data_IF_005318056756
#
_entry.id   IF_005318056756
#
_cell.length_a   1.000
_cell.length_b   1.000
_cell.length_c   1.000
_cell.angle_alpha   90.00
_cell.angle_beta   90.00
_cell.angle_gamma   90.00
#
_symmetry.space_group_name_H-M   'P 1'
#
loop_
_entity.id
_entity.type
_entity.pdbx_description
1 polymer ?
#
# COMPACT_ATOMS: atom_id res chain seq x y z
N UNK A 1 9.51 12.33 17.45
CA UNK A 1 9.33 12.12 15.71
C UNK A 1 8.21 12.07 15.12
N UNK A 2 7.60 12.95 14.32
CA UNK A 2 6.34 12.91 13.80
C UNK A 2 5.92 11.98 13.81
N UNK A 3 4.34 11.50 13.64
CA UNK A 3 3.67 10.50 13.88
C UNK A 3 3.74 10.13 12.31
N UNK A 4 3.79 8.50 12.35
CA UNK A 4 3.67 7.67 10.51
C UNK A 4 2.25 7.68 10.63
N UNK A 5 1.93 7.99 8.88
CA UNK A 5 0.74 7.74 8.44
C UNK A 5 0.58 6.39 7.48
N UNK A 6 0.23 5.92 7.86
CA UNK A 6 -0.44 4.19 7.08
C UNK A 6 -1.69 4.38 6.24
N UNK A 7 -1.47 3.80 4.80
CA UNK A 7 -2.54 3.60 4.33
C UNK A 7 -2.97 1.65 4.35
N UNK A 8 -3.85 1.50 4.72
CA UNK A 8 -4.68 0.63 4.97
C UNK A 8 -6.03 0.42 4.07
N UNK A 9 -5.66 -0.49 3.40
CA UNK A 9 -6.47 -1.16 2.18
C UNK A 9 -6.23 -2.67 1.56
N UNK A 10 -6.99 -3.58 1.07
CA UNK A 10 -6.79 -4.24 0.54
C UNK A 10 -6.39 -4.27 -0.85
N UNK A 11 -5.75 -5.12 -1.40
CA UNK A 11 -4.36 -4.69 -2.63
C UNK A 11 -5.92 -4.58 -4.00
N UNK A 12 -4.94 -3.81 -5.05
CA UNK A 12 -5.88 -3.92 -5.81
C UNK A 12 -7.18 -2.51 -5.92
N UNK A 13 -6.68 -1.79 -4.58
CA UNK A 13 -7.80 -0.55 -4.72
C UNK A 13 -6.47 0.81 -4.25
N UNK A 14 -5.92 0.91 -5.90
CA UNK A 14 -5.21 2.13 -6.09
C UNK A 14 -4.02 2.58 -5.11
N UNK A 15 -3.53 1.44 -3.83
CA UNK A 15 -2.80 1.94 -3.19
C UNK A 15 -1.37 2.42 -3.68
N UNK A 16 -0.59 1.98 -4.59
CA UNK A 16 0.20 2.42 -4.91
C UNK A 16 0.52 3.78 -5.56
N UNK A 17 -0.75 4.21 -6.25
CA UNK A 17 -0.68 5.29 -7.12
C UNK A 17 -1.15 6.50 -6.04
N UNK A 18 -2.12 6.02 -4.79
CA UNK A 18 -2.47 7.06 -4.34
C UNK A 18 -1.21 7.25 -2.94
N UNK A 19 -0.50 6.24 -2.76
CA UNK A 19 0.80 6.21 -2.10
C UNK A 19 2.05 6.55 -2.27
N UNK A 20 2.22 6.56 -4.02
CA UNK A 20 3.05 7.34 -4.57
C UNK A 20 3.11 9.22 -4.44
N UNK A 21 1.84 9.33 -4.66
CA UNK A 21 1.32 10.75 -4.44
C UNK A 21 1.28 11.42 -2.80
N UNK A 22 1.02 10.50 -2.05
CA UNK A 22 0.84 10.96 -0.82
C UNK A 22 2.53 11.04 -0.28
N UNK A 23 2.96 10.19 -0.87
CA UNK A 23 5.14 10.44 -0.47
C UNK A 23 5.82 11.11 -0.96
N UNK A 24 4.60 11.92 -2.46
CA UNK A 24 6.27 12.86 -2.91
C UNK A 24 5.71 14.29 -1.78
N UNK A 25 4.52 14.36 -1.02
CA UNK A 25 4.77 15.62 -0.04
C UNK A 25 5.81 15.92 0.54
N UNK A 26 6.10 17.54 0.73
CA UNK A 26 7.58 18.20 1.49
C UNK A 26 7.94 17.50 2.88
N UNK A 27 6.92 16.99 3.44
CA UNK A 27 6.94 16.70 4.90
C UNK A 27 6.65 15.67 5.02
N UNK A 28 6.84 14.68 3.87
CA UNK A 28 6.65 13.18 3.79
C UNK A 28 7.52 12.21 3.32
N UNK A 29 7.93 11.39 4.33
CA UNK A 29 8.70 10.25 3.32
C UNK A 29 8.56 9.02 2.77
N UNK A 30 7.48 9.01 1.50
CA UNK A 30 6.95 8.27 0.95
C UNK A 30 8.13 7.12 1.13
N UNK A 31 7.89 5.23 1.76
CA UNK A 31 8.63 4.51 2.04
C UNK A 31 7.95 3.28 0.78
N UNK A 32 8.81 2.33 -0.18
CA UNK A 32 8.32 1.38 -0.59
C UNK A 32 7.63 0.46 0.09
N UNK A 33 6.58 -0.41 -0.55
CA UNK A 33 5.98 -1.54 0.26
C UNK A 33 6.88 -2.44 1.09
N UNK A 34 7.20 -2.26 2.31
CA UNK A 34 8.19 -3.08 3.12
C UNK A 34 7.48 -4.03 3.54
N UNK A 35 6.26 -4.59 3.75
CA UNK A 35 5.77 -5.65 3.97
C UNK A 35 5.91 -6.39 5.35
N UNK A 36 6.40 -5.91 6.37
CA UNK A 36 6.89 -6.27 7.43
C UNK A 36 5.60 -6.71 8.83
N UNK A 37 5.03 -5.87 8.75
CA UNK A 37 3.69 -5.77 9.90
C UNK A 37 3.52 -7.28 10.13
N UNK A 38 3.91 -8.53 9.27
CA UNK A 38 3.34 -9.59 9.80
C UNK A 38 4.00 -10.26 10.74
N UNK A 39 5.32 -9.77 10.90
CA UNK A 39 6.67 -10.30 11.72
C UNK A 39 7.09 -9.47 12.93
N UNK A 40 7.91 -10.25 13.47
CA UNK A 40 8.72 -9.57 14.79
C UNK A 40 9.83 -8.93 14.65
N UNK A 41 10.45 -9.69 14.45
CA UNK A 41 11.94 -9.48 13.87
C UNK A 41 12.50 -9.35 12.76
N UNK A 42 13.96 -8.49 12.40
CA UNK A 42 14.32 -8.50 10.84
C UNK A 42 14.42 -10.29 10.44
N UNK A 43 14.91 -10.96 11.01
CA UNK A 43 15.56 -12.45 10.86
C UNK A 43 13.82 -12.99 10.34
N UNK A 44 12.74 -12.83 10.78
CA UNK A 44 11.67 -13.56 10.56
C UNK A 44 11.62 -12.95 8.74
N UNK A 45 11.49 -11.74 9.18
CA UNK A 45 10.69 -10.82 7.76
C UNK A 45 12.08 -11.52 6.64
N UNK A 46 13.50 -11.35 6.76
CA UNK A 46 14.31 -12.62 5.76
C UNK A 46 14.13 -13.43 5.40
N UNK A 47 13.30 -14.38 6.30
CA UNK A 47 12.67 -15.56 6.18
C UNK A 47 11.40 -15.53 5.26
N UNK A 48 10.63 -14.99 5.78
CA UNK A 48 9.07 -14.96 5.69
C UNK A 48 8.89 -14.60 4.04
N UNK A 49 9.69 -13.49 3.70
CA UNK A 49 9.50 -12.65 2.67
C UNK A 49 10.53 -12.90 1.70
N UNK A 50 10.43 -14.56 1.28
CA UNK A 50 10.79 -15.54 0.04
C UNK A 50 9.81 -15.81 -1.12
N UNK A 51 10.14 -16.71 -1.87
CA UNK A 51 9.38 -17.19 -3.03
C UNK A 51 8.20 -16.02 -3.16
N UNK A 52 6.80 -16.29 -3.28
CA UNK A 52 5.62 -15.05 -3.72
C UNK A 52 5.89 -13.99 -3.19
N UNK A 53 6.79 -13.82 -1.86
CA UNK A 53 6.59 -12.45 -1.04
C UNK A 53 8.16 -11.99 -1.00
N UNK A 54 8.65 -12.26 -2.25
CA UNK A 54 10.52 -11.86 -2.21
C UNK A 54 9.48 -9.80 -2.34
N UNK A 55 9.06 -9.88 -2.73
CA UNK A 55 8.27 -7.97 -2.97
C UNK A 55 8.04 -7.21 -2.25
N UNK A 56 8.73 -8.08 -0.73
CA UNK A 56 8.52 -7.22 0.25
C UNK A 56 9.72 -7.50 0.35
N UNK A 57 10.70 -7.96 0.61
CA UNK A 57 12.12 -7.71 0.75
C UNK A 57 12.84 -6.87 -0.22
N UNK A 58 12.36 -6.78 -1.20
CA UNK A 58 13.11 -5.57 -2.22
C UNK A 58 12.45 -4.52 -2.10
N UNK A 59 11.40 -3.99 -1.50
CA UNK A 59 10.74 -2.86 -0.88
C UNK A 59 11.81 -2.60 0.23
N UNK A 60 12.21 -3.20 1.16
CA UNK A 60 13.03 -2.86 2.33
C UNK A 60 14.74 -2.70 2.26
N UNK A 61 14.72 -3.82 1.45
CA UNK A 61 16.30 -3.52 0.36
C UNK A 61 16.64 -1.87 -0.23
N UNK A 62 15.69 -1.99 -0.95
CA UNK A 62 15.32 -0.40 -1.75
C UNK A 62 16.03 0.70 -0.87
N UNK A 63 14.70 0.27 -0.29
CA UNK A 63 14.82 2.03 1.08
C UNK A 63 15.77 2.06 1.69
N UNK A 64 16.90 0.60 2.06
CA UNK A 64 17.94 0.98 2.83
C UNK A 64 19.08 1.50 1.82
N UNK A 65 19.11 0.85 0.97
CA UNK A 65 19.92 1.46 0.07
C UNK A 65 20.09 3.12 -0.77
N UNK A 66 18.84 3.34 -0.84
CA UNK A 66 18.26 4.65 -1.05
C UNK A 66 19.15 5.59 0.31
N UNK A 67 18.19 4.79 1.91
CA UNK A 67 18.51 5.86 2.95
C UNK A 67 20.20 5.73 2.85
N UNK A 68 20.74 5.08 2.85
CA UNK A 68 22.41 4.72 3.55
C UNK A 68 23.25 5.79 2.19
N UNK A 69 22.80 5.26 0.92
CA UNK A 69 24.06 5.35 -0.11
C UNK A 69 23.10 6.34 -1.36
N UNK A 70 22.21 6.97 -1.02
CA UNK A 70 21.32 8.01 -2.16
C UNK A 70 21.10 7.10 -3.52
N UNK A 71 21.33 6.01 -3.59
CA UNK A 71 21.29 5.17 -4.98
C UNK A 71 20.18 3.82 -4.55
N UNK A 72 20.00 3.12 -5.89
CA UNK A 72 19.41 1.71 -5.82
C UNK A 72 20.22 0.73 -6.69
N UNK A 73 21.91 1.10 -7.08
CA UNK A 73 22.43 0.10 -7.51
C UNK A 73 22.29 -1.73 -7.09
N UNK A 74 22.78 -2.49 -7.64
CA UNK A 74 22.81 -3.53 -7.58
C UNK A 74 23.67 -4.08 -6.10
N UNK A 75 24.96 -2.98 -6.28
CA UNK A 75 26.16 -3.09 -5.23
C UNK A 75 25.33 -2.64 -3.61
N UNK A 76 24.73 -1.39 -4.16
CA UNK A 76 24.07 -0.89 -2.58
C UNK A 76 22.55 -1.65 -2.10
N UNK A 77 22.16 -2.14 -3.40
CA UNK A 77 21.45 -3.52 -2.76
C UNK A 77 21.99 -4.37 -1.84
N UNK A 78 23.22 -4.84 -2.13
CA UNK A 78 23.75 -6.29 -1.36
C UNK A 78 24.20 -5.57 -0.82
N UNK A 79 24.82 -4.70 -0.41
CA UNK A 79 25.60 -3.95 0.77
C UNK A 79 23.86 -3.90 2.05
N UNK A 80 23.22 -3.35 1.57
CA UNK A 80 21.57 -3.07 2.46
C UNK A 80 21.51 -4.52 2.97
N UNK A 81 21.65 -5.21 1.68
CA UNK A 81 20.87 -6.53 2.79
C UNK A 81 21.88 -7.65 3.45
N UNK A 82 23.10 -7.37 3.54
CA UNK A 82 24.35 -7.68 4.29
C UNK A 82 23.97 -7.07 5.77
N UNK A 83 23.70 -5.54 5.85
CA UNK A 83 23.27 -4.93 6.77
C UNK A 83 22.17 -5.03 7.67
N UNK A 84 21.52 -5.40 6.96
CA UNK A 84 19.71 -6.19 7.25
C UNK A 84 19.97 -7.44 8.18
N UNK A 85 20.63 -8.46 7.49
CA UNK A 85 20.95 -9.79 8.08
C UNK A 85 22.17 -9.39 9.55
N UNK A 86 22.54 -8.56 9.34
CA UNK A 86 23.33 -8.40 10.89
C UNK A 86 22.77 -8.08 11.72
N UNK A 87 21.67 -7.40 11.35
CA UNK A 87 20.63 -7.00 12.19
C UNK A 87 19.14 -7.86 12.45
N UNK A 88 19.29 -9.33 12.19
CA UNK A 88 18.63 -10.04 12.30
C UNK A 88 17.84 -10.12 13.52
N UNK A 89 17.76 -9.54 14.64
CA UNK A 89 18.08 -9.83 16.04
C UNK A 89 16.68 -8.80 16.40
N UNK A 90 16.98 -7.73 15.19
CA UNK A 90 16.22 -6.46 16.16
C UNK A 90 14.81 -6.51 15.61
N UNK A 91 14.01 -5.95 16.62
CA UNK A 91 12.66 -5.77 16.86
C UNK A 91 12.37 -4.87 15.52
N UNK A 92 10.89 -5.40 14.15
CA UNK A 92 10.60 -4.55 13.56
C UNK A 92 10.27 -3.13 14.17
N UNK A 93 10.03 -2.70 15.74
CA UNK A 93 10.11 -1.52 16.00
C UNK A 93 11.17 -0.51 16.09
N UNK A 94 12.51 -1.53 16.12
CA UNK A 94 14.10 -1.01 15.75
C UNK A 94 14.32 -0.50 14.30
N UNK A 95 14.03 -1.43 13.32
CA UNK A 95 14.02 -1.33 12.17
C UNK A 95 13.60 -0.08 11.86
N UNK A 96 12.30 0.57 11.86
CA UNK A 96 11.39 1.80 11.66
C UNK A 96 12.46 2.57 12.58
N UNK A 97 12.55 2.45 14.02
CA UNK A 97 13.61 3.78 14.92
C UNK A 97 14.63 4.35 13.86
N UNK A 98 15.67 3.01 13.21
CA UNK A 98 16.54 3.48 12.43
C UNK A 98 16.10 4.07 10.81
N UNK A 99 14.86 3.44 10.79
CA UNK A 99 14.50 4.23 8.97
C UNK A 99 14.39 5.91 9.75
N UNK A 100 13.38 6.22 10.85
CA UNK A 100 13.17 7.57 11.21
C UNK A 100 14.39 8.39 10.91
N UNK A 101 15.39 7.96 11.86
CA UNK A 101 16.49 8.55 12.08
C UNK A 101 17.60 8.92 10.73
N UNK A 102 17.18 8.12 9.69
CA UNK A 102 18.10 8.38 8.68
C UNK A 102 16.97 9.97 7.78
N UNK A 103 15.65 8.89 7.91
CA UNK A 103 14.83 10.33 7.35
C UNK A 103 14.59 11.78 7.74
N UNK A 104 15.05 11.93 9.52
CA UNK A 104 15.00 12.75 9.89
C UNK A 104 13.67 13.49 10.56
N UNK A 105 13.56 14.57 10.49
CA UNK A 105 11.77 15.04 10.68
C UNK A 105 10.29 14.77 9.78
N UNK A 106 10.81 14.13 9.07
CA UNK A 106 9.71 14.16 7.76
C UNK A 106 8.53 12.89 8.45
N UNK A 107 7.45 12.64 8.07
CA UNK A 107 6.63 11.67 8.75
C UNK A 107 7.12 10.80 7.88
N UNK A 108 7.02 9.40 8.16
CA UNK A 108 6.94 8.09 7.06
C UNK A 108 5.48 7.98 7.27
N UNK A 109 5.87 7.93 5.27
CA UNK A 109 4.39 6.77 4.64
C UNK A 109 4.83 5.34 4.69
N UNK A 110 4.30 4.66 4.89
CA UNK A 110 3.96 3.39 4.77
C UNK A 110 2.58 2.54 3.93
N UNK A 111 2.65 2.45 2.85
CA UNK A 111 1.82 1.35 2.43
C UNK A 111 2.09 -0.24 2.25
N UNK A 112 1.44 -1.01 3.07
CA UNK A 112 1.51 -2.69 2.74
C UNK A 112 0.48 -3.14 2.29
N UNK A 113 -0.08 -3.53 1.36
CA UNK A 113 -1.26 -4.60 1.36
C UNK A 113 -1.85 -5.69 2.53
N UNK A 114 -0.20 -6.62 2.79
CA UNK A 114 -0.05 -7.13 4.10
C UNK A 114 -0.56 -7.30 5.18
N UNK A 115 -0.44 -5.40 5.57
CA UNK A 115 -0.94 -5.23 6.85
C UNK A 115 -2.55 -5.35 7.19
N UNK A 116 -3.22 -5.65 6.32
CA UNK A 116 -4.66 -5.99 6.16
C UNK A 116 -5.26 -7.29 6.40
N UNK A 117 -4.53 -7.70 6.16
CA UNK A 117 -4.24 -9.48 5.88
C UNK A 117 -5.25 -10.19 6.81
N UNK A 118 -4.54 -9.78 8.09
CA UNK A 118 -4.66 -10.25 9.70
C UNK A 118 -4.80 -9.32 10.85
N UNK A 119 -6.05 -9.67 11.54
CA UNK A 119 -6.24 -8.57 12.45
C UNK A 119 -4.25 -8.01 13.72
N UNK A 120 -3.83 -9.36 13.43
CA UNK A 120 -2.46 -9.08 14.26
C UNK A 120 -1.10 -8.01 13.72
N UNK A 121 -1.97 -7.95 12.53
CA UNK A 121 -0.66 -7.40 11.78
C UNK A 121 -1.00 -6.04 12.03
N UNK A 122 -2.34 -5.49 12.01
CA UNK A 122 -2.99 -4.12 12.04
C UNK A 122 -2.16 -3.64 13.88
N UNK A 123 -3.08 -4.87 14.57
CA UNK A 123 -2.25 -4.39 16.22
C UNK A 123 -0.90 -3.94 16.33
N UNK A 124 -0.30 -4.82 16.04
CA UNK A 124 1.16 -4.79 16.01
C UNK A 124 1.83 -3.09 15.24
N UNK A 125 1.12 -2.88 14.59
CA UNK A 125 1.29 -1.51 14.09
C UNK A 125 1.10 -0.81 14.84
N UNK A 126 -0.19 -0.28 15.40
CA UNK A 126 -0.69 0.87 16.25
C UNK A 126 0.09 0.26 18.10
N UNK A 127 0.80 -0.90 18.16
CA UNK A 127 1.55 -1.11 19.54
C UNK A 127 2.96 -0.46 19.25
N UNK A 128 3.74 -0.77 17.65
CA UNK A 128 4.59 0.32 17.32
C UNK A 128 4.59 1.67 17.30
N UNK A 129 3.35 2.21 17.16
CA UNK A 129 2.75 3.48 16.53
C UNK A 129 2.04 4.13 17.36
N UNK A 130 1.31 4.20 18.76
CA UNK A 130 -0.05 4.23 19.37
C UNK A 130 -0.44 5.65 18.68
N UNK A 131 0.38 6.12 18.37
CA UNK A 131 -0.24 7.55 17.92
C UNK A 131 -0.72 7.77 16.57
N UNK A 132 -0.33 6.81 15.43
CA UNK A 132 -0.33 7.00 14.43
C UNK A 132 -1.61 7.20 13.36
N UNK A 133 -1.57 7.62 12.15
CA UNK A 133 -2.53 8.21 11.50
C UNK A 133 -2.78 6.92 10.28
N UNK A 134 -4.18 6.93 10.16
CA UNK A 134 -4.53 5.66 9.27
C UNK A 134 -5.30 5.82 8.22
N UNK A 135 -5.10 5.97 6.70
CA UNK A 135 -5.52 6.46 5.57
C UNK A 135 -6.69 5.19 5.03
N UNK A 136 -7.76 4.55 5.28
CA UNK A 136 -8.64 3.82 5.02
C UNK A 136 -8.67 4.24 3.87
N UNK A 137 -8.50 3.58 2.94
CA UNK A 137 -9.05 3.66 1.60
C UNK A 137 -9.78 2.40 1.00
N UNK A 138 -10.70 2.60 0.32
CA UNK A 138 -11.58 1.83 -0.65
C UNK A 138 -12.05 1.83 -2.15
N UNK A 139 -12.29 0.96 -2.48
CA UNK A 139 -12.18 0.80 -3.82
C UNK A 139 -13.65 -0.11 -4.46
N UNK A 140 -14.25 -0.21 -5.42
CA UNK A 140 -15.78 -0.72 -5.46
C UNK A 140 -15.61 -2.21 -5.67
N UNK A 141 -16.05 -3.04 -4.94
CA UNK A 141 -15.56 -4.51 -4.99
C UNK A 141 -15.79 -5.42 -6.63
N UNK A 142 -16.23 -4.78 -7.25
CA UNK A 142 -16.67 -5.30 -8.42
C UNK A 142 -15.27 -5.29 -9.39
N UNK A 143 -14.59 -3.53 -9.68
CA UNK A 143 -13.62 -2.80 -10.17
C UNK A 143 -12.12 -3.63 -9.19
N UNK A 144 -12.36 -4.04 -8.09
CA UNK A 144 -11.35 -4.60 -7.05
C UNK A 144 -10.72 -6.26 -7.70
N UNK A 145 -12.01 -7.18 -8.01
CA UNK A 145 -12.05 -8.28 -8.32
C UNK A 145 -11.99 -8.42 -9.64
N UNK A 146 -12.34 -7.64 -10.70
CA UNK A 146 -11.68 -7.71 -11.99
C UNK A 146 -10.02 -7.41 -11.86
N UNK A 147 -9.48 -5.97 -11.54
CA UNK A 147 -8.31 -5.85 -11.62
C UNK A 147 -7.49 -7.19 -10.85
N UNK A 148 -7.62 -8.00 -9.70
CA UNK A 148 -7.11 -8.83 -9.26
C UNK A 148 -7.13 -9.90 -10.12
N UNK A 149 -8.02 -10.56 -11.39
CA UNK A 149 -8.05 -11.41 -11.92
C UNK A 149 -7.67 -11.12 -13.32
N UNK A 150 -6.67 -9.63 -13.46
CA UNK A 150 -6.14 -9.26 -14.62
C UNK A 150 -4.88 -9.51 -14.38
N UNK A 151 -4.66 -9.30 -12.97
CA UNK A 151 -3.28 -9.40 -12.65
C UNK A 151 -2.83 -10.89 -12.57
N UNK A 152 -3.82 -11.93 -11.88
CA UNK A 152 -3.44 -13.15 -11.95
C UNK A 152 -3.21 -13.88 -13.50
N UNK A 153 -3.83 -13.02 -14.27
CA UNK A 153 -3.39 -14.24 -15.74
C UNK A 153 -2.44 -13.38 -16.33
N UNK A 154 -1.89 -11.96 -16.01
CA UNK A 154 -0.48 -11.41 -16.48
C UNK A 154 0.73 -12.29 -15.74
N UNK A 155 0.36 -13.08 -14.64
CA UNK A 155 1.65 -13.67 -13.43
C UNK A 155 1.57 -15.05 -14.59
N UNK A 156 0.35 -15.38 -14.39
CA UNK A 156 -0.13 -16.50 -15.26
C UNK A 156 0.63 -16.85 -16.68
N UNK A 157 0.79 -15.78 -16.84
CA UNK A 157 0.91 -15.86 -18.83
C UNK A 157 2.63 -15.01 -18.82
N UNK A 158 3.25 -15.22 -17.44
CA UNK A 158 5.19 -14.81 -17.20
C UNK A 158 4.63 -13.34 -17.50
N UNK A 159 3.81 -12.43 -18.22
CA UNK A 159 3.85 -11.03 -18.25
C UNK A 159 4.43 -10.13 -17.14
N UNK A 160 3.94 -10.77 -15.56
CA UNK A 160 4.44 -10.48 -14.60
C UNK A 160 5.52 -11.21 -13.74
N UNK A 161 6.48 -11.36 -13.23
CA UNK A 161 7.22 -12.14 -12.66
C UNK A 161 7.07 -11.86 -11.43
N UNK A 162 5.99 -12.57 -10.45
CA UNK A 162 5.89 -12.52 -9.02
C UNK A 162 4.73 -12.05 -8.54
N UNK A 163 4.06 -12.14 -7.41
CA UNK A 163 2.96 -11.78 -7.06
C UNK A 163 2.47 -11.54 -5.44
N UNK A 164 1.50 -11.00 -5.27
CA UNK A 164 0.79 -10.83 -3.60
C UNK A 164 -0.18 -12.08 -3.53
N UNK A 165 -0.24 -11.95 -2.06
CA UNK A 165 -0.89 -13.49 -1.77
C UNK A 165 -2.79 -13.28 -2.01
N UNK A 166 -3.09 -12.11 -2.91
CA UNK A 166 -4.11 -12.03 -3.80
C UNK A 166 -4.71 -12.56 -5.04
N UNK A 167 -3.13 -13.22 -5.47
CA UNK A 167 -2.86 -13.17 -6.69
C UNK A 167 -2.90 -14.97 -6.63
N UNK A 168 -2.95 -14.97 -5.51
CA UNK A 168 -2.96 -17.03 -5.79
C UNK A 168 -4.33 -17.67 -6.05
N UNK A 169 -3.70 -18.49 -6.81
CA UNK A 169 -4.50 -19.03 -7.27
C UNK A 169 -5.53 -20.24 -6.61
N UNK A 170 -7.02 -19.92 -7.23
CA UNK A 170 -8.12 -20.43 -6.13
C UNK A 170 -8.60 -19.43 -5.06
N UNK A 171 -8.01 -18.25 -5.09
CA UNK A 171 -9.00 -17.12 -3.71
C UNK A 171 -9.70 -16.42 -4.82
N UNK A 172 -11.27 -16.89 -4.22
CA UNK A 172 -11.84 -15.59 -4.78
C UNK A 172 -11.53 -14.13 -4.43
N UNK A 173 -11.88 -13.44 -5.57
CA UNK A 173 -10.86 -11.77 -4.79
C UNK A 173 -12.05 -11.39 -4.30
N UNK A 174 -13.71 -11.42 -3.95
CA UNK A 174 -14.56 -11.19 -3.31
C UNK A 174 -14.14 -11.78 -2.08
N UNK A 175 -13.79 -12.87 -1.82
CA UNK A 175 -13.34 -13.13 -0.29
C UNK A 175 -12.28 -12.00 0.12
N UNK A 176 -11.26 -11.96 -0.38
CA UNK A 176 -10.28 -11.14 -0.20
C UNK A 176 -10.65 -9.51 0.41
N UNK A 177 -11.29 -8.99 -0.81
CA UNK A 177 -11.79 -7.66 -0.36
C UNK A 177 -12.93 -7.48 1.12
N UNK A 178 -13.69 -8.79 0.89
CA UNK A 178 -14.51 -8.62 2.48
C UNK A 178 -13.39 -8.52 3.49
N UNK A 179 -12.79 -10.10 3.87
CA UNK A 179 -11.96 -10.17 4.54
C UNK A 179 -11.30 -8.71 5.26
N UNK A 180 -10.07 -8.08 4.09
CA UNK A 180 -9.23 -7.36 3.92
C UNK A 180 -10.29 -5.97 4.57
N UNK A 181 -11.50 -5.72 4.15
CA UNK A 181 -12.28 -4.22 4.62
C UNK A 181 -13.09 -4.70 6.08
N UNK A 182 -13.44 -6.45 6.44
CA UNK A 182 -13.54 -6.11 7.67
C UNK A 182 -12.45 -6.50 8.71
N UNK A 183 -11.22 -6.60 8.54
CA UNK A 183 -9.98 -6.12 9.64
C UNK A 183 -10.02 -5.35 9.72
N UNK A 184 -9.78 -4.07 8.55
CA UNK A 184 -10.19 -2.46 8.76
C UNK A 184 -10.80 -2.08 9.66
N UNK A 185 -12.07 -2.50 9.77
CA UNK A 185 -13.48 -1.76 10.20
C UNK A 185 -13.63 -1.93 11.52
N UNK A 186 -13.00 -3.22 12.01
CA UNK A 186 -12.99 -3.77 13.26
C UNK A 186 -11.93 -2.93 14.12
N UNK A 187 -10.51 -2.78 12.83
CA UNK A 187 -9.69 -2.10 13.96
C UNK A 187 -9.68 -0.73 14.19
N UNK A 188 -10.43 -0.08 13.06
CA UNK A 188 -10.22 1.19 13.09
C UNK A 188 -11.05 1.41 14.05
N UNK A 189 -12.70 1.14 14.32
CA UNK A 189 -13.54 1.09 15.53
C UNK A 189 -12.85 1.06 16.86
N UNK A 190 -11.66 0.70 17.14
CA UNK A 190 -10.45 0.53 18.52
C UNK A 190 -10.05 1.69 18.18
N UNK A 191 -10.16 2.05 17.45
CA UNK A 191 -8.74 4.09 17.53
C UNK A 191 -9.34 4.82 18.09
N UNK A 192 -8.99 5.88 18.94
CA UNK A 192 -8.98 6.80 19.10
C UNK A 192 -9.81 7.80 17.34
N UNK A 193 -10.46 8.87 18.59
CA UNK A 193 -11.35 10.02 17.53
C UNK A 193 -10.26 10.42 17.09
N UNK A 194 -10.40 11.05 15.05
CA UNK A 194 -8.96 11.63 14.54
C UNK A 194 -7.75 10.42 14.04
N UNK A 195 -7.47 9.25 14.96
CA UNK A 195 -6.67 8.78 13.66
C UNK A 195 -6.81 7.82 12.81
N UNK A 196 -8.05 7.96 12.30
CA UNK A 196 -8.62 7.44 10.89
C UNK A 196 -9.44 8.22 10.17
N UNK A 197 -8.47 8.18 8.90
CA UNK A 197 -9.78 8.91 7.73
C UNK A 197 -10.18 7.92 6.72
N UNK A 198 -11.43 7.63 6.36
CA UNK A 198 -11.64 6.67 5.19
C UNK A 198 -12.01 7.74 4.25
N UNK A 199 -11.34 7.26 2.77
CA UNK A 199 -11.94 7.63 1.49
C UNK A 199 -11.74 6.59 0.48
N UNK A 200 -13.12 6.82 -0.38
CA UNK A 200 -12.75 6.20 -1.58
C UNK A 200 -12.03 7.01 -2.93
N UNK A 201 -11.23 5.34 -3.05
CA UNK A 201 -10.31 5.81 -3.71
C UNK A 201 -10.48 6.22 -5.14
N UNK A 202 -11.69 6.13 -5.84
CA UNK A 202 -12.60 6.78 -6.76
C UNK A 202 -12.97 8.00 -6.82
N UNK A 203 -13.27 8.37 -5.56
CA UNK A 203 -13.71 9.86 -4.94
C UNK A 203 -12.30 10.46 -4.98
N UNK A 204 -11.27 10.33 -4.35
CA UNK A 204 -9.71 11.23 -4.47
C UNK A 204 -9.59 11.06 -5.80
N UNK A 205 -9.05 10.18 -7.18
CA UNK A 205 -8.97 10.17 -8.14
C UNK A 205 -9.42 11.19 -8.69
N UNK A 206 -10.88 11.65 -8.52
CA UNK A 206 -11.75 12.38 -9.77
C UNK A 206 -11.54 13.75 -9.15
N UNK A 207 -11.13 14.05 -8.04
CA UNK A 207 -10.54 15.64 -7.33
C UNK A 207 -9.26 15.47 -6.72
N UNK A 208 -8.03 15.21 -7.13
CA UNK A 208 -7.00 14.68 -6.53
C UNK A 208 -6.22 15.69 -5.32
N UNK A 209 -6.41 17.16 -5.88
CA UNK A 209 -6.04 18.16 -5.56
C UNK A 209 -6.68 18.27 -4.11
N UNK A 210 -7.91 18.25 -4.16
CA UNK A 210 -9.02 18.28 -3.07
C UNK A 210 -8.64 17.64 -2.25
N UNK A 211 -8.83 16.35 -1.97
CA UNK A 211 -8.21 15.66 -1.63
C UNK A 211 -7.07 15.21 -0.36
N UNK A 212 -6.14 15.54 -1.42
CA UNK A 212 -5.16 15.44 -1.03
C UNK A 212 -4.25 16.60 0.23
N UNK A 213 -5.35 17.93 -0.35
CA UNK A 213 -5.44 19.00 0.74
C UNK A 213 -6.32 18.81 1.78
N UNK A 214 -7.43 18.05 2.01
CA UNK A 214 -7.97 17.38 3.35
C UNK A 214 -6.76 16.17 3.89
N UNK A 215 -6.24 15.51 3.23
CA UNK A 215 -5.48 14.60 3.58
C UNK A 215 -4.23 15.37 4.84
N UNK A 216 -3.97 16.35 3.28
CA UNK A 216 -2.80 17.19 4.75
C UNK A 216 -3.07 17.85 5.95
N UNK A 217 -4.44 18.46 5.85
CA UNK A 217 -4.96 18.76 6.71
C UNK A 217 -5.21 18.06 7.99
N UNK A 218 -5.96 17.06 7.74
CA UNK A 218 -6.11 15.91 8.57
C UNK A 218 -5.10 15.83 9.63
N UNK A 219 -3.94 15.28 9.19
CA UNK A 219 -2.46 14.80 10.06
C UNK A 219 -1.23 16.17 10.48
N UNK A 220 -2.11 17.04 10.08
CA UNK A 220 -1.49 18.52 10.59
C UNK A 220 -0.48 19.01 9.47
N UNK A 221 -0.02 18.36 8.25
CA UNK A 221 1.05 19.26 7.67
C UNK A 221 0.26 20.42 6.65
N UNK A 222 1.30 20.87 5.78
CA UNK A 222 1.17 22.13 4.72
C UNK A 222 -0.02 21.59 3.57
N UNK A 223 -1.01 22.47 3.70
CA UNK A 223 -2.26 22.21 2.48
C UNK A 223 -2.03 22.73 0.75
N UNK A 224 -0.72 23.83 1.14
CA UNK A 224 -0.20 25.23 0.51
C UNK A 224 -0.47 24.05 -1.14
N UNK A 225 -0.80 24.87 -2.37
CA UNK A 225 -0.54 24.84 -3.59
C UNK A 225 0.26 24.17 -3.79
N UNK A 226 1.79 24.61 -3.49
CA UNK A 226 3.04 23.82 -4.13
C UNK A 226 3.02 22.56 -3.19
N UNK A 227 2.64 22.25 -1.73
CA UNK A 227 3.12 21.14 -1.89
C UNK A 227 2.21 19.83 -2.00
N UNK A 228 1.21 20.45 -2.60
CA UNK A 228 0.00 19.59 -3.23
C UNK A 228 0.43 19.35 -4.51
N UNK A 229 1.24 20.08 -5.60
CA UNK A 229 1.56 20.17 -6.63
C UNK A 229 2.37 18.84 -6.50
N UNK A 230 3.49 19.15 -5.83
CA UNK A 230 4.68 17.82 -5.43
C UNK A 230 3.58 16.69 -5.24
N UNK A 231 2.83 16.59 -4.85
CA UNK A 231 1.95 15.02 -4.45
C UNK A 231 1.60 14.61 -5.87
N UNK A 232 1.44 15.62 -6.77
CA UNK A 232 0.75 15.01 -8.20
C UNK A 232 1.79 14.44 -9.20
N UNK A 233 2.91 14.55 -8.64
CA UNK A 233 4.12 14.16 -9.54
C UNK A 233 4.80 12.74 -8.60
N UNK A 234 3.27 11.62 -8.30
CA UNK A 234 4.24 10.09 -8.08
C UNK A 234 5.17 9.50 -8.69
N UNK A 235 5.35 9.77 -10.15
CA UNK A 235 7.02 9.70 -10.87
C UNK A 235 7.84 9.89 -10.52
N UNK A 236 8.33 10.87 -9.87
CA UNK A 236 9.27 11.47 -9.34
C UNK A 236 10.00 10.81 -7.70
N UNK A 237 8.88 9.77 -7.31
CA UNK A 237 9.66 8.66 -5.97
C UNK A 237 10.57 7.74 -6.70
N UNK A 238 11.79 7.68 -5.79
CA UNK A 238 12.78 6.85 -6.27
C UNK A 238 12.55 5.52 -6.20
N UNK A 239 10.82 4.95 -5.83
CA UNK A 239 10.45 4.25 -5.69
C UNK A 239 9.06 3.49 -6.28
N UNK A 240 9.25 4.41 -7.38
CA UNK A 240 8.05 4.43 -8.47
C UNK A 240 8.68 4.09 -9.89
N UNK A 241 10.17 3.20 -10.05
CA UNK A 241 10.72 2.47 -10.98
C UNK A 241 11.16 0.99 -10.35
N UNK A 242 11.50 0.74 -11.42
CA UNK A 242 11.87 -1.08 -11.24
C UNK A 242 13.45 -0.75 -10.45
N UNK A 243 13.61 -1.58 -9.76
CA UNK A 243 15.16 -2.05 -9.05
C UNK A 243 15.74 -2.94 -9.57
N UNK A 244 17.17 -2.79 -9.10
CA UNK A 244 18.10 -4.07 -9.47
C UNK A 244 17.53 -5.34 -9.74
N UNK A 245 18.32 -6.23 -10.04
CA UNK A 245 17.76 -7.79 -9.95
C UNK A 245 17.69 -7.88 -8.88
N UNK A 246 18.55 -8.25 -7.79
CA UNK A 246 18.65 -8.34 -6.29
C UNK A 246 17.00 -7.97 -5.50
N UNK A 247 16.45 -6.68 -6.32
CA UNK A 247 15.53 -6.14 -5.58
C UNK A 247 14.49 -5.70 -6.60
N UNK A 248 14.36 -6.25 -7.78
CA UNK A 248 13.63 -5.67 -8.29
C UNK A 248 12.18 -4.77 -8.08
N UNK A 249 11.45 -5.13 -6.96
CA UNK A 249 10.29 -4.73 -6.83
C UNK A 249 10.00 -3.60 -5.56
N UNK A 250 8.91 -3.86 -5.15
CA UNK A 250 8.82 -3.02 -3.72
C UNK A 250 7.95 -1.80 -4.07
N UNK A 251 6.85 -2.22 -4.93
CA UNK A 251 5.55 -1.73 -5.12
C UNK A 251 4.79 -2.29 -6.17
N UNK A 252 3.48 -1.88 -6.82
CA UNK A 252 2.95 -2.76 -7.44
C UNK A 252 3.29 -3.39 -9.01
N UNK A 253 3.70 -4.10 -9.52
CA UNK A 253 4.05 -4.04 -10.62
C UNK A 253 3.35 -3.38 -11.80
N UNK A 254 2.42 -2.71 -12.00
CA UNK A 254 1.57 -2.01 -12.74
C UNK A 254 1.80 -0.81 -12.93
N UNK A 255 1.92 0.18 -11.27
CA UNK A 255 2.21 0.96 -10.93
C UNK A 255 3.78 1.54 -11.28
N UNK A 256 4.92 0.48 -11.22
CA UNK A 256 6.23 1.16 -11.70
C UNK A 256 6.06 0.87 -13.25
N UNK A 257 5.51 0.31 -13.87
CA UNK A 257 5.15 0.39 -15.42
C UNK A 257 5.13 1.82 -15.82
N UNK A 258 3.96 2.22 -15.31
CA UNK A 258 3.44 3.47 -15.77
C UNK A 258 3.03 4.31 -14.12
N UNK A 259 4.16 5.22 -13.42
CA UNK A 259 3.92 5.87 -12.40
C UNK A 259 3.05 6.94 -12.66
N UNK A 260 3.05 7.96 -13.37
CA UNK A 260 2.80 9.14 -13.61
C UNK A 260 1.29 8.90 -13.73
N UNK A 261 0.55 9.98 -13.21
CA UNK A 261 -0.54 10.72 -12.71
C UNK A 261 -1.23 11.01 -14.23
N UNK A 262 -1.78 9.89 -14.89
CA UNK A 262 -3.02 10.11 -16.24
C UNK A 262 -3.71 10.18 -16.22
N UNK A 263 -4.85 11.90 -15.90
CA UNK A 263 -6.01 12.51 -15.42
C UNK A 263 -7.32 11.97 -16.11
N UNK A 264 -6.41 12.02 -17.39
CA UNK A 264 -7.48 11.02 -18.60
C UNK A 264 -7.93 9.93 -17.92
N UNK A 265 -7.47 8.82 -18.16
CA UNK A 265 -7.61 7.61 -17.63
C UNK A 265 -8.61 7.93 -16.13
N UNK A 266 -8.15 8.51 -15.36
CA UNK A 266 -8.93 8.63 -13.87
C UNK A 266 -10.46 9.28 -13.89
N UNK A 267 -10.27 10.08 -14.90
CA UNK A 267 -12.31 10.56 -15.34
C UNK A 267 -12.51 9.57 -15.41
N UNK A 268 -12.22 8.35 -16.43
CA UNK A 268 -12.73 7.19 -16.98
C UNK A 268 -12.92 6.12 -15.45
N UNK A 269 -13.18 6.41 -14.55
CA UNK A 269 -13.16 5.20 -13.66
C UNK A 269 -14.58 5.20 -13.25
N UNK A 270 -14.72 3.63 -13.46
CA UNK A 270 -16.21 3.32 -13.47
C UNK A 270 -16.88 3.07 -11.82
N UNK A 271 -17.70 3.61 -11.44
CA UNK A 271 -18.20 2.58 -10.06
C UNK A 271 -19.26 1.80 -10.03
N UNK A 272 -19.48 0.40 -11.07
CA UNK A 272 -20.24 0.08 -11.39
C UNK A 272 -21.42 -0.63 -9.99
N UNK A 273 -22.51 -0.83 -10.44
CA UNK A 273 -23.90 -0.80 -9.29
C UNK A 273 -23.26 -2.69 -8.61
N UNK A 274 -23.16 -2.90 -7.15
CA UNK A 274 -22.53 -3.37 -6.49
C UNK A 274 -23.49 -5.02 -6.53
N UNK A 275 -24.34 -4.37 -6.97
CA UNK A 275 -25.46 -5.92 -7.13
C UNK A 275 -25.45 -6.38 -8.70
N UNK A 276 -24.65 -6.20 -9.50
CA UNK A 276 -24.25 -6.35 -10.63
C UNK A 276 -23.79 -8.05 -10.28
N UNK A 277 -24.03 -9.17 -11.60
CA UNK A 277 -23.25 -10.38 -11.39
C UNK A 277 -21.61 -10.01 -11.68
N UNK A 278 -21.14 -10.91 -10.40
CA UNK A 278 -19.42 -10.69 -10.67
C UNK A 278 -18.64 -11.03 -11.91
N UNK A 279 -17.92 -10.53 -12.45
CA UNK A 279 -17.93 -10.73 -14.01
C UNK A 279 -16.54 -11.90 -13.96
N UNK A 280 -15.75 -11.88 -13.33
CA UNK A 280 -15.00 -13.27 -12.81
C UNK A 280 -15.95 -15.01 -12.96
N UNK A 281 -17.10 -14.92 -12.26
CA UNK A 281 -17.79 -15.95 -12.14
C UNK A 281 -18.42 -16.15 -13.69
N UNK A 282 -18.01 -17.61 -13.94
CA UNK A 282 -18.91 -18.32 -14.69
C UNK A 282 -20.30 -18.15 -15.12
N UNK A 283 -20.53 -18.41 -13.08
CA UNK A 283 -22.34 -18.74 -12.97
C UNK A 283 -22.77 -17.36 -13.22
N UNK A 284 -22.50 -16.28 -13.28
CA UNK A 284 -23.31 -14.85 -13.43
C UNK A 284 -23.44 -14.45 -11.90
N UNK A 285 -23.26 -15.11 -10.71
CA UNK A 285 -23.59 -14.99 -9.32
C UNK A 285 -23.16 -13.49 -9.13
N UNK A 286 -23.97 -12.89 -8.12
CA UNK A 286 -23.82 -11.25 -7.76
C UNK A 286 -22.67 -11.93 -6.36
N UNK A 287 -21.75 -10.46 -6.25
CA UNK A 287 -21.52 -10.66 -4.61
C UNK A 287 -22.53 -10.58 -3.46
N UNK A 288 -21.89 -11.83 -2.58
CA UNK A 288 -22.39 -12.08 -1.58
C UNK A 288 -23.49 -10.86 -0.92
N UNK A 289 -24.01 -11.39 0.43
CA UNK A 289 -25.10 -10.40 1.03
C UNK A 289 -23.61 -9.15 1.92
N UNK A 290 -23.41 -9.91 2.47
CA UNK A 290 -22.23 -9.55 3.28
C UNK A 290 -21.14 -8.51 2.60
N UNK A 291 -20.53 -8.91 1.45
CA UNK A 291 -19.80 -7.59 0.56
C UNK A 291 -20.72 -6.61 0.13
N UNK A 292 -22.33 -6.66 -0.35
CA UNK A 292 -22.79 -5.81 -0.64
C UNK A 292 -23.12 -4.97 0.18
N UNK A 293 -23.50 -5.01 1.80
CA UNK A 293 -23.91 -4.41 3.13
C UNK A 293 -22.88 -3.98 3.10
N UNK A 294 -21.26 -4.24 2.84
CA UNK A 294 -20.13 -3.79 3.59
C UNK A 294 -19.54 -2.26 2.36
N UNK A 295 -20.09 -2.86 0.82
CA UNK A 295 -19.47 -1.89 -0.20
C UNK A 295 -20.97 -0.71 0.20
N UNK A 296 -22.08 -0.83 0.35
CA UNK A 296 -23.00 0.25 0.76
C UNK A 296 -22.46 1.11 1.75
N UNK A 297 -22.17 0.78 3.04
CA UNK A 297 -21.41 0.83 4.40
C UNK A 297 -20.42 2.26 3.54
N UNK A 298 -19.62 2.06 2.77
CA UNK A 298 -18.71 2.24 2.20
C UNK A 298 -19.05 3.77 0.88
N UNK A 299 -20.66 3.71 0.60
CA UNK A 299 -21.37 4.63 -0.48
C UNK A 299 -20.70 4.22 -1.86
N UNK A 300 -20.97 2.57 -2.26
CA UNK A 300 -20.68 1.97 -3.22
C UNK A 300 -22.75 1.30 -3.51
N UNK A 301 -23.17 1.87 -4.27
CA UNK A 301 -24.70 1.62 -4.48
C UNK A 301 -24.53 0.87 -6.13
#
# INVERSE_FOLDING_TARGET
>A
MPDPLFLIAPGRSYTSLIGGMIGQHPEIYGMPELSISHVETVGEALQSLRGPLAFGLAGILRLLAELHEKEQSEEAVLRAKEWLMQRGHWRIAQLYEHIQSEVGDLHLFDKSPLTVLKPENLQRTAEIFPSAFYLHLTRNPITTGKSAMSLRKDIQSGKVSGGTMQTRRGLDPEMSWLRGHQNITNFTATLPVGQCLRIKAEMLLSDPEKYLAQICEWIGISSDPAAIEEMMHPERSPFATLGPPSARYGNDPNFLKNPVLDMSRLQNIQEPDVTMPAPWRDDQSSLSADTIKLARQFGYG
#
